data_IF_382173312356
#
_entry.id   IF_382173312356
#
_cell.length_a   1.000
_cell.length_b   1.000
_cell.length_c   1.000
_cell.angle_alpha   90.00
_cell.angle_beta   90.00
_cell.angle_gamma   90.00
#
_symmetry.space_group_name_H-M   'P 1'
#
loop_
_entity.id
_entity.type
_entity.pdbx_description
1 polymer ?
#
# COMPACT_ATOMS: atom_id res chain seq x y z
N UNK A 1 10.61 26.49 -2.37
CA UNK A 1 10.85 24.68 -2.89
C UNK A 1 10.64 24.92 -4.21
N UNK A 2 11.34 24.63 -4.96
CA UNK A 2 11.22 24.43 -6.78
C UNK A 2 11.63 23.48 -7.04
N UNK A 3 11.23 22.36 -7.03
CA UNK A 3 10.96 21.17 -7.55
C UNK A 3 10.81 20.94 -9.14
N UNK A 4 11.86 20.66 -9.45
CA UNK A 4 11.97 20.20 -11.49
C UNK A 4 12.33 18.97 -11.63
N UNK A 5 11.75 18.10 -12.82
CA UNK A 5 11.99 16.81 -13.01
C UNK A 5 10.34 15.83 -13.38
N UNK A 6 10.74 14.64 -13.41
CA UNK A 6 9.15 13.85 -13.27
C UNK A 6 9.27 13.43 -11.99
N UNK A 7 7.81 13.53 -11.28
CA UNK A 7 7.46 13.38 -10.35
C UNK A 7 7.00 11.87 -10.47
N UNK A 8 6.40 11.42 -11.17
CA UNK A 8 5.85 9.70 -11.31
C UNK A 8 6.50 8.86 -12.19
N UNK A 9 7.14 8.03 -11.35
CA UNK A 9 7.80 6.80 -12.43
C UNK A 9 6.96 6.33 -14.15
N UNK A 10 8.27 5.90 -14.39
CA UNK A 10 7.46 5.74 -15.77
C UNK A 10 6.39 4.85 -16.13
N UNK A 11 6.23 3.74 -15.37
CA UNK A 11 5.28 2.77 -15.33
C UNK A 11 4.53 2.62 -13.79
N UNK A 12 4.03 1.31 -14.01
CA UNK A 12 3.39 0.85 -12.60
C UNK A 12 3.29 -0.31 -12.71
N UNK A 13 3.14 -0.81 -11.52
CA UNK A 13 3.05 -2.30 -11.10
C UNK A 13 1.05 -2.68 -10.99
N UNK A 14 1.39 -3.55 -12.05
CA UNK A 14 -0.16 -4.04 -12.35
C UNK A 14 -0.08 -6.16 -11.99
N UNK A 15 -1.16 -6.83 -11.46
CA UNK A 15 -1.14 -7.87 -11.37
C UNK A 15 -2.62 -8.21 -11.56
N UNK A 16 -3.63 -8.96 -11.90
CA UNK A 16 -4.55 -9.68 -11.97
C UNK A 16 -5.09 -10.19 -10.98
N UNK A 17 -6.55 -10.24 -10.41
CA UNK A 17 -6.71 -10.63 -9.39
C UNK A 17 -7.80 -12.15 -9.74
N UNK A 18 -7.45 -12.99 -9.71
CA UNK A 18 -7.25 -14.14 -9.89
C UNK A 18 -8.96 -15.16 -9.59
N UNK A 19 -8.81 -15.06 -7.97
CA UNK A 19 -9.92 -15.26 -7.22
C UNK A 19 -10.16 -14.41 -6.06
N UNK A 20 -11.34 -14.98 -5.04
CA UNK A 20 -11.36 -14.41 -3.89
C UNK A 20 -9.86 -14.75 -2.54
N UNK A 21 -9.35 -15.47 -2.25
CA UNK A 21 -8.48 -15.80 -1.86
C UNK A 21 -6.95 -14.98 -2.50
N UNK A 22 -6.76 -14.85 -3.24
CA UNK A 22 -5.70 -13.60 -4.26
C UNK A 22 -6.00 -12.16 -3.29
N UNK A 23 -7.65 -11.94 -3.60
CA UNK A 23 -7.96 -10.67 -3.41
C UNK A 23 -7.81 -10.44 -1.84
N UNK A 24 -8.05 -11.23 -0.87
CA UNK A 24 -7.96 -11.22 0.34
C UNK A 24 -6.85 -10.89 0.60
N UNK A 25 -5.51 -11.98 0.52
CA UNK A 25 -3.95 -11.76 0.54
C UNK A 25 -3.71 -10.69 0.07
N UNK A 26 -3.82 -9.90 -0.83
CA UNK A 26 -3.77 -9.07 -1.26
C UNK A 26 -3.85 -7.61 -0.97
N UNK A 27 -5.54 -7.21 0.06
CA UNK A 27 -5.52 -6.78 1.19
C UNK A 27 -4.69 -6.79 2.05
N UNK A 28 -4.62 -7.50 2.72
CA UNK A 28 -4.16 -7.97 3.83
C UNK A 28 -2.29 -7.61 3.59
N UNK A 29 -1.46 -7.89 2.32
CA UNK A 29 -0.15 -7.83 1.84
C UNK A 29 -0.44 -5.58 1.63
N UNK A 30 -1.31 -5.28 1.14
CA UNK A 30 -1.21 -3.34 0.99
C UNK A 30 -1.58 -3.29 2.72
N UNK A 31 -2.27 -3.86 3.33
CA UNK A 31 -2.34 -3.39 4.40
C UNK A 31 -1.11 -3.37 5.84
N UNK A 32 -0.25 -4.41 5.43
CA UNK A 32 0.80 -4.63 5.85
C UNK A 32 2.38 -3.39 5.26
N UNK A 33 2.40 -3.36 4.34
CA UNK A 33 3.31 -1.75 3.94
C UNK A 33 3.66 -1.27 4.74
N UNK A 34 2.85 0.06 5.04
CA UNK A 34 3.31 0.32 6.11
C UNK A 34 4.33 -0.28 7.30
N UNK A 35 4.12 -1.28 7.68
CA UNK A 35 4.78 -1.71 8.84
C UNK A 35 5.99 -2.15 8.11
N UNK A 36 5.82 -3.26 7.33
CA UNK A 36 7.46 -3.50 6.45
C UNK A 36 7.86 -2.03 6.25
N UNK A 37 7.61 -1.15 5.66
CA UNK A 37 8.67 0.22 5.54
C UNK A 37 9.03 1.11 7.27
N UNK A 38 8.67 -0.03 8.31
CA UNK A 38 8.82 0.87 8.94
C UNK A 38 8.00 1.91 9.52
N UNK A 39 7.20 2.68 8.97
CA UNK A 39 6.32 3.91 9.53
C UNK A 39 5.57 3.68 10.49
N UNK A 40 4.82 2.87 10.67
CA UNK A 40 4.27 2.10 12.06
C UNK A 40 4.36 0.95 13.04
N UNK A 41 3.70 0.70 13.65
CA UNK A 41 4.26 -0.70 14.15
C UNK A 41 3.11 -1.67 13.88
N UNK A 42 1.54 -1.61 13.74
CA UNK A 42 0.39 -2.17 13.45
C UNK A 42 -0.32 -1.85 12.07
N UNK A 43 -0.63 -1.99 11.27
CA UNK A 43 -1.51 -1.70 10.35
C UNK A 43 -2.53 -0.34 10.81
N UNK A 44 -3.24 -0.77 11.92
CA UNK A 44 -3.98 0.26 12.19
C UNK A 44 -3.90 2.27 12.85
N UNK A 45 -2.44 1.47 13.18
CA UNK A 45 -1.48 2.87 13.51
C UNK A 45 -1.57 3.65 12.22
N UNK A 46 -1.59 3.02 10.91
CA UNK A 46 -1.40 4.02 10.07
C UNK A 46 -2.97 4.63 9.29
N UNK A 47 -2.22 6.30 9.87
CA UNK A 47 -4.31 6.76 8.98
C UNK A 47 -4.18 7.14 7.43
N UNK A 48 -3.22 6.68 7.05
CA UNK A 48 -3.47 6.79 5.46
C UNK A 48 -3.71 5.63 4.71
N UNK A 49 -4.45 4.36 5.52
CA UNK A 49 -4.26 3.25 4.93
C UNK A 49 -6.18 2.54 5.36
N UNK A 50 -6.53 1.35 5.11
CA UNK A 50 -7.60 0.41 4.90
C UNK A 50 -7.59 0.53 6.34
N UNK A 51 -6.88 -0.14 6.84
CA UNK A 51 -6.47 -0.59 8.42
C UNK A 51 -6.80 0.15 9.41
N UNK A 52 -6.67 1.43 9.52
CA UNK A 52 -6.92 2.16 10.19
C UNK A 52 -8.34 2.60 10.77
N UNK A 53 -9.85 1.72 9.87
CA UNK A 53 -11.12 2.23 9.84
C UNK A 53 -11.48 0.69 10.19
N UNK A 54 -10.60 -0.32 10.85
CA UNK A 54 -11.43 -1.37 11.28
C UNK A 54 -11.63 -1.50 12.60
#
# INVERSE_FOLDING_TARGET
MDRKGQFWAKEYFDRYIRDQRHFASTIKYIEQNPVKARLCRTPDEWPWGSAYFK
#
